data_IF_895306319105
#
_entry.id   IF_895306319105
#
_cell.length_a   1.000
_cell.length_b   1.000
_cell.length_c   1.000
_cell.angle_alpha   90.00
_cell.angle_beta   90.00
_cell.angle_gamma   90.00
#
_symmetry.space_group_name_H-M   'P 1'
#
loop_
_entity.id
_entity.type
_entity.pdbx_description
1 polymer ?
#
# COMPACT_ATOMS: atom_id res chain seq x y z
N UNK A 1 20.45 3.86 16.76
CA UNK A 1 19.25 3.77 17.08
C UNK A 1 18.41 4.76 15.93
N UNK A 2 18.84 5.79 15.48
CA UNK A 2 17.65 6.20 14.12
C UNK A 2 17.75 5.13 13.44
N UNK A 3 18.41 4.21 13.03
CA UNK A 3 18.19 2.96 11.48
C UNK A 3 17.64 1.80 12.41
N UNK A 4 17.99 1.68 13.61
CA UNK A 4 16.78 0.35 14.47
C UNK A 4 15.79 1.10 14.15
N UNK A 5 15.07 2.10 14.63
CA UNK A 5 14.02 2.83 14.66
C UNK A 5 13.27 2.72 12.83
N UNK A 6 13.40 3.20 12.18
CA UNK A 6 13.64 2.78 10.52
C UNK A 6 13.09 1.17 10.63
N UNK A 7 13.85 0.37 10.48
CA UNK A 7 13.46 -1.11 10.29
C UNK A 7 12.48 -1.59 10.82
N UNK A 8 12.21 -1.32 12.58
CA UNK A 8 11.25 -1.10 13.25
C UNK A 8 9.65 -0.49 12.67
N UNK A 9 10.22 0.22 11.98
CA UNK A 9 8.72 0.72 11.00
C UNK A 9 8.70 0.06 9.86
N UNK A 10 9.73 -0.34 8.75
CA UNK A 10 9.17 -1.43 7.74
C UNK A 10 8.59 -2.48 8.56
N UNK A 11 8.99 -3.12 9.87
CA UNK A 11 8.49 -4.33 9.87
C UNK A 11 7.03 -4.13 10.52
N UNK A 12 6.87 -2.95 11.15
CA UNK A 12 5.54 -3.02 11.51
C UNK A 12 4.56 -2.71 10.06
N UNK A 13 4.79 -1.94 9.34
CA UNK A 13 4.41 -1.72 8.20
C UNK A 13 4.01 -2.94 7.64
N UNK A 14 4.89 -3.97 7.12
CA UNK A 14 4.80 -5.17 6.74
C UNK A 14 3.62 -5.72 7.35
N UNK A 15 4.11 -6.31 8.83
CA UNK A 15 2.51 -6.76 9.84
C UNK A 15 1.79 -6.18 9.58
N UNK A 16 1.04 -5.00 9.28
CA UNK A 16 0.13 -4.38 8.98
C UNK A 16 -0.83 -4.75 7.90
N UNK A 17 0.11 -4.43 6.78
CA UNK A 17 -0.31 -4.59 5.31
C UNK A 17 -0.54 -6.18 5.01
N UNK A 18 0.30 -7.33 5.70
CA UNK A 18 -0.25 -8.31 5.61
C UNK A 18 -1.50 -9.32 6.12
N UNK A 19 -1.31 -8.27 7.61
CA UNK A 19 -2.84 -8.43 8.75
C UNK A 19 -4.04 -7.89 7.82
N UNK A 20 -4.23 -7.37 7.03
CA UNK A 20 -4.83 -6.87 6.09
C UNK A 20 -5.37 -7.23 4.92
N UNK A 21 -4.36 -8.41 4.47
CA UNK A 21 -4.32 -9.30 3.58
C UNK A 21 -4.47 -11.11 3.70
N UNK A 22 -4.73 -10.98 5.18
CA UNK A 22 -5.27 -12.16 5.49
C UNK A 22 -6.75 -12.22 6.12
N UNK A 23 -7.17 -10.49 6.64
CA UNK A 23 -8.45 -10.57 6.70
C UNK A 23 -9.29 -11.31 5.55
N UNK A 24 -10.35 -12.03 5.54
CA UNK A 24 -11.60 -13.26 4.94
C UNK A 24 -11.87 -11.56 3.86
N UNK A 25 -12.85 -12.17 3.10
CA UNK A 25 -13.14 -11.52 1.77
C UNK A 25 -14.37 -10.89 2.71
N UNK A 26 -15.13 -11.56 3.52
CA UNK A 26 -16.44 -10.55 4.28
C UNK A 26 -16.04 -9.68 5.09
N UNK A 27 -14.72 -9.77 5.93
CA UNK A 27 -14.42 -8.97 6.51
C UNK A 27 -14.00 -8.07 5.75
N UNK A 28 -13.28 -7.83 4.93
CA UNK A 28 -12.34 -7.06 4.07
C UNK A 28 -13.96 -5.78 3.55
N UNK A 29 -14.61 -6.44 3.19
CA UNK A 29 -15.86 -5.89 2.53
C UNK A 29 -16.38 -4.93 3.41
N UNK A 30 -16.28 -5.44 4.55
CA UNK A 30 -17.72 -4.79 6.18
C UNK A 30 -16.79 -3.51 5.76
N UNK A 31 -14.79 -3.74 6.27
CA UNK A 31 -14.05 -2.59 6.29
C UNK A 31 -14.06 -1.42 5.71
N UNK A 32 -14.29 -2.25 4.09
CA UNK A 32 -14.42 -1.08 3.10
C UNK A 32 -15.73 -0.23 2.92
N UNK A 33 -16.77 -0.97 3.11
CA UNK A 33 -18.10 -0.60 2.64
C UNK A 33 -18.00 0.63 3.81
N UNK A 34 -18.23 0.67 5.12
CA UNK A 34 -17.81 1.70 5.76
C UNK A 34 -17.10 2.95 5.21
N UNK A 35 -15.86 2.64 4.48
CA UNK A 35 -15.77 4.40 3.48
C UNK A 35 -17.21 4.14 2.01
N UNK A 36 -16.95 3.28 1.68
CA UNK A 36 -18.05 3.10 0.40
C UNK A 36 -19.09 4.31 0.78
N UNK A 37 -19.86 3.27 2.43
CA UNK A 37 -21.31 3.83 2.40
C UNK A 37 -20.83 5.63 2.81
N UNK A 38 -19.92 5.85 3.59
CA UNK A 38 -20.09 7.51 3.75
C UNK A 38 -19.39 8.31 2.58
N UNK A 39 -18.82 7.87 1.75
CA UNK A 39 -18.60 8.77 0.20
C UNK A 39 -19.39 8.50 -0.70
N UNK A 40 -20.25 7.89 -0.72
CA UNK A 40 -21.43 7.58 -2.04
C UNK A 40 -22.71 8.67 -1.56
N UNK A 41 -22.97 9.27 -0.72
CA UNK A 41 -23.81 10.30 -0.45
C UNK A 41 -23.32 11.49 -1.05
N UNK A 42 -22.10 11.85 -0.52
CA UNK A 42 -20.85 12.98 -1.27
C UNK A 42 -21.13 12.68 -2.46
N UNK A 43 -20.74 11.97 -3.29
CA UNK A 43 -20.66 11.57 -4.99
C UNK A 43 -21.98 11.89 -5.44
N UNK A 44 -23.16 11.36 -4.73
CA UNK A 44 -24.70 11.36 -5.19
C UNK A 44 -24.73 13.09 -5.14
N UNK A 45 -24.48 13.82 -4.26
CA UNK A 45 -25.09 15.45 -4.33
C UNK A 45 -23.92 16.36 -5.50
N UNK A 46 -23.34 15.45 -5.68
CA UNK A 46 -21.85 15.94 -6.47
C UNK A 46 -22.68 15.55 -8.36
N UNK A 47 -23.72 14.91 -8.52
CA UNK A 47 -24.48 14.49 -9.92
C UNK A 47 -23.76 13.31 -10.22
N UNK A 48 -22.67 12.70 -9.39
CA UNK A 48 -22.36 11.21 -9.79
C UNK A 48 -23.14 10.20 -9.13
N UNK A 49 -23.56 9.11 -9.84
CA UNK A 49 -24.25 7.50 -9.20
C UNK A 49 -23.72 6.77 -9.61
N UNK A 50 -22.47 6.36 -8.64
CA UNK A 50 -21.41 5.11 -8.70
C UNK A 50 -22.44 3.82 -7.89
N UNK A 51 -22.01 2.92 -8.90
CA UNK A 51 -22.15 1.58 -8.37
C UNK A 51 -21.68 1.02 -6.98
N UNK A 52 -22.34 1.13 -5.83
CA UNK A 52 -21.26 0.69 -4.46
C UNK A 52 -20.35 -0.43 -4.75
N UNK A 53 -21.12 -1.88 -5.43
CA UNK A 53 -19.97 -2.58 -5.54
C UNK A 53 -18.79 -2.08 -6.33
N UNK A 54 -19.19 -1.56 -7.56
CA UNK A 54 -17.34 -1.01 -8.30
C UNK A 54 -17.17 -0.57 -7.27
N UNK A 55 -17.58 0.59 -6.59
CA UNK A 55 -16.95 1.68 -6.16
C UNK A 55 -15.90 0.90 -4.62
N UNK A 56 -16.67 -0.15 -3.92
CA UNK A 56 -15.99 -0.37 -3.06
C UNK A 56 -14.74 -1.54 -3.68
N UNK A 57 -14.44 -2.09 -4.72
CA UNK A 57 -13.19 -2.09 -5.34
C UNK A 57 -12.05 -1.04 -5.29
N UNK A 58 -12.44 -0.17 -5.96
CA UNK A 58 -12.15 1.24 -6.19
C UNK A 58 -11.21 1.72 -4.47
N UNK A 59 -12.32 1.46 -3.43
CA UNK A 59 -11.89 1.91 -2.43
C UNK A 59 -10.84 1.09 -1.60
N UNK A 60 -10.95 -0.22 -1.93
CA UNK A 60 -9.89 -1.00 -1.66
C UNK A 60 -8.52 -1.12 -2.22
N UNK A 61 -8.62 -1.16 -3.25
CA UNK A 61 -7.48 -0.60 -4.33
C UNK A 61 -6.91 0.45 -4.02
N UNK A 62 -7.18 1.69 -3.76
CA UNK A 62 -7.15 3.08 -3.24
C UNK A 62 -6.14 2.62 -1.72
N UNK A 63 -6.69 1.95 -1.11
CA UNK A 63 -5.95 1.76 0.76
C UNK A 63 -4.73 0.94 0.23
N UNK A 64 -4.85 -0.02 -0.52
CA UNK A 64 -3.45 -0.92 -1.29
C UNK A 64 -2.62 0.41 -1.73
N UNK A 65 -2.89 0.87 -2.29
CA UNK A 65 -2.14 1.93 -3.15
C UNK A 65 -0.99 2.82 -1.74
N UNK A 66 -2.25 3.23 -1.11
CA UNK A 66 -1.95 3.95 0.29
C UNK A 66 -0.84 3.46 1.10
N UNK A 67 -1.54 2.06 1.16
CA UNK A 67 -0.55 1.47 2.05
C UNK A 67 1.31 1.02 1.60
N UNK A 68 1.08 0.92 0.56
CA UNK A 68 2.61 0.34 -0.32
C UNK A 68 3.38 1.89 -0.36
N UNK A 69 2.12 2.84 -0.45
CA UNK A 69 2.97 4.26 -0.63
C UNK A 69 3.74 5.06 0.65
N UNK A 70 3.32 4.25 1.92
CA UNK A 70 3.99 4.56 3.02
C UNK A 70 5.27 3.31 3.25
N UNK A 71 4.82 2.37 2.93
CA UNK A 71 5.88 1.34 2.64
C UNK A 71 7.13 1.52 1.72
N UNK A 72 6.90 2.09 0.95
CA UNK A 72 7.72 2.46 0.01
C UNK A 72 8.42 3.71 0.33
N UNK A 73 8.12 4.46 0.86
CA UNK A 73 8.83 6.01 1.64
C UNK A 73 9.70 5.66 2.78
N UNK A 74 9.26 4.63 3.96
CA UNK A 74 9.58 4.13 4.47
C UNK A 74 11.10 3.32 4.39
N UNK A 75 10.78 2.53 3.04
CA UNK A 75 12.45 1.55 2.72
C UNK A 75 13.01 2.45 2.55
N UNK A 76 12.84 3.61 1.54
CA UNK A 76 13.75 4.38 1.00
C UNK A 76 14.41 5.52 1.45
N UNK A 77 13.88 5.61 3.10
CA UNK A 77 14.45 6.21 4.23
C UNK A 77 15.42 5.51 4.69
N UNK A 78 15.13 4.44 5.22
CA UNK A 78 15.84 3.39 5.91
C UNK A 78 17.33 2.55 4.99
N UNK A 79 16.87 2.80 3.93
CA UNK A 79 17.96 2.23 2.38
C UNK A 79 18.81 3.71 2.79
N UNK A 80 18.42 4.44 2.21
CA UNK A 80 19.08 5.91 2.28
C UNK A 80 20.24 6.07 3.83
N UNK A 81 20.17 5.57 4.73
CA UNK A 81 20.65 5.58 5.71
C UNK A 81 21.83 4.06 6.36
N UNK A 82 20.94 2.88 5.06
CA UNK A 82 21.98 2.01 5.28
C UNK A 82 22.91 1.55 3.70
N UNK A 83 22.78 2.12 3.02
CA UNK A 83 22.92 2.15 1.51
C UNK A 83 23.57 3.27 1.20
N UNK A 84 24.66 3.04 0.52
CA UNK A 84 25.17 4.49 -0.68
C UNK A 84 25.51 3.99 -2.07
N UNK A 85 24.70 2.96 -2.08
CA UNK A 85 24.63 3.05 -4.17
C UNK A 85 23.14 1.99 -4.23
N UNK A 86 22.83 2.66 -5.21
CA UNK A 86 21.62 2.06 -5.95
C UNK A 86 20.27 1.49 -4.90
N UNK A 87 19.97 3.07 -4.22
CA UNK A 87 19.21 3.24 -3.19
C UNK A 87 17.58 2.74 -3.48
N UNK A 88 17.52 3.73 -4.42
CA UNK A 88 15.60 3.59 -5.03
C UNK A 88 15.60 2.22 -5.56
N UNK A 89 16.63 1.53 -6.53
CA UNK A 89 16.37 0.22 -7.21
C UNK A 89 16.65 -0.76 -6.29
N UNK A 90 17.12 -0.65 -4.89
CA UNK A 90 16.76 -2.00 -4.02
C UNK A 90 15.60 -1.60 -3.15
N UNK A 91 15.04 0.10 -2.92
CA UNK A 91 13.68 0.44 -2.39
C UNK A 91 12.56 -0.53 -3.39
N UNK A 92 12.40 -0.25 -4.88
CA UNK A 92 11.70 -1.08 -5.59
C UNK A 92 11.76 -2.28 -5.01
N UNK A 93 12.56 -2.95 -5.81
CA UNK A 93 12.74 -4.64 -6.16
C UNK A 93 12.72 -5.01 -4.26
N UNK A 94 12.80 -4.42 -3.07
CA UNK A 94 11.68 -5.10 -1.89
C UNK A 94 10.53 -4.66 -1.93
N UNK A 95 10.31 -3.73 -2.19
CA UNK A 95 8.65 -3.06 -2.50
C UNK A 95 8.40 -4.20 -3.20
N UNK A 96 8.57 -4.48 -4.60
CA UNK A 96 7.84 -5.86 -5.34
C UNK A 96 7.80 -6.89 -4.90
N UNK A 97 9.04 -7.47 -4.39
CA UNK A 97 9.13 -8.80 -3.11
C UNK A 97 7.71 -8.82 -2.62
N UNK A 98 7.62 -7.60 -1.68
CA UNK A 98 6.51 -7.92 -0.48
C UNK A 98 5.67 -7.53 -1.17
N UNK A 99 4.69 -7.14 -2.22
CA UNK A 99 3.46 -7.16 -3.09
C UNK A 99 3.28 -8.35 -3.56
N UNK A 100 4.46 -9.22 -4.02
CA UNK A 100 4.15 -10.44 -4.48
C UNK A 100 3.88 -11.12 -3.70
N UNK A 101 4.46 -11.26 -2.31
CA UNK A 101 4.12 -12.02 -1.23
C UNK A 101 2.83 -11.79 -0.45
N UNK A 102 2.24 -10.04 -0.40
CA UNK A 102 1.00 -9.82 -0.50
C UNK A 102 -0.02 -10.61 -1.07
N UNK A 103 -0.18 -10.89 -2.65
CA UNK A 103 -0.89 -11.70 -3.43
C UNK A 103 -0.66 -13.03 -3.09
N UNK A 104 0.36 -13.74 -2.91
CA UNK A 104 0.64 -14.90 -2.47
C UNK A 104 -0.09 -15.51 -1.10
N UNK A 105 -0.28 -14.13 -0.07
CA UNK A 105 -1.03 -14.13 1.10
C UNK A 105 -2.34 -14.09 0.53
N UNK A 106 -2.90 -13.70 -0.20
CA UNK A 106 -4.45 -13.55 -0.56
C UNK A 106 -4.96 -14.84 -1.41
N UNK A 107 -4.42 -15.53 -2.12
CA UNK A 107 -4.54 -17.41 -2.73
C UNK A 107 -4.97 -17.80 -2.12
N UNK A 108 -4.75 -17.41 -0.47
CA UNK A 108 -4.88 -18.36 0.53
C UNK A 108 -5.94 -18.06 1.39
N UNK A 109 -6.88 -16.77 1.42
CA UNK A 109 -7.24 -15.94 1.72
C UNK A 109 -8.77 -16.30 1.59
N UNK A 110 -9.65 -16.89 2.12
CA UNK A 110 -11.19 -17.42 1.84
C UNK A 110 -11.72 -15.86 1.03
N UNK A 111 -12.41 -16.02 -0.09
CA UNK A 111 -13.46 -14.77 -0.61
C UNK A 111 -12.61 -13.51 -0.65
N UNK A 112 -11.28 -13.48 -0.69
CA UNK A 112 -10.12 -13.00 -1.58
C UNK A 112 -9.49 -13.21 -3.65
N UNK A 113 -9.66 -13.06 -4.28
CA UNK A 113 -8.90 -12.93 -5.59
C UNK A 113 -7.87 -12.09 -5.50
N UNK A 114 -6.44 -12.94 -5.68
CA UNK A 114 -5.13 -12.58 -5.88
C UNK A 114 -5.14 -12.40 -7.66
N UNK A 115 -4.81 -11.25 -7.71
CA UNK A 115 -4.61 -10.76 -9.56
C UNK A 115 -3.21 -9.48 -9.50
N UNK A 116 -2.04 -10.44 -10.48
CA UNK A 116 -0.73 -9.35 -11.04
C UNK A 116 -1.26 -7.94 -11.14
N UNK A 117 -2.32 -7.33 -11.30
CA UNK A 117 -3.05 -5.64 -11.48
C UNK A 117 -2.34 -5.42 -10.03
N UNK A 118 -2.98 -5.91 -9.01
CA UNK A 118 -2.82 -5.08 -7.37
C UNK A 118 -1.04 -5.48 -7.20
N UNK A 119 -0.37 -6.45 -7.44
CA UNK A 119 0.99 -6.08 -7.87
C UNK A 119 1.59 -4.67 -8.43
N UNK A 120 0.84 -4.39 -9.86
CA UNK A 120 1.14 -3.30 -10.39
C UNK A 120 1.16 -2.26 -9.33
N UNK A 121 -0.69 -2.27 -8.64
CA UNK A 121 -0.76 -1.20 -8.14
C UNK A 121 -0.16 -0.73 -6.99
N UNK A 122 -0.06 -1.58 -5.78
CA UNK A 122 1.29 -1.59 -5.30
C UNK A 122 2.64 -1.33 -5.35
N UNK A 123 2.96 -1.70 -6.17
CA UNK A 123 4.43 -1.10 -6.87
C UNK A 123 4.37 0.38 -7.15
N UNK A 124 3.33 0.54 -7.52
CA UNK A 124 3.21 2.44 -8.25
C UNK A 124 2.71 3.01 -6.57
N UNK A 125 1.98 2.54 -5.96
CA UNK A 125 2.41 3.36 -4.52
C UNK A 125 3.48 3.23 -4.18
N UNK A 126 4.25 2.03 -3.76
CA UNK A 126 5.63 2.15 -3.23
C UNK A 126 6.47 3.23 -4.29
N UNK A 127 6.49 2.89 -5.60
CA UNK A 127 7.20 4.24 -6.46
C UNK A 127 7.07 5.31 -5.71
N UNK A 128 5.82 5.68 -5.95
CA UNK A 128 4.99 7.07 -5.68
C UNK A 128 5.87 7.85 -4.17
N UNK A 129 5.63 6.92 -2.83
CA UNK A 129 6.03 7.47 -1.92
C UNK A 129 7.80 7.16 -1.88
N UNK A 130 8.69 6.22 -2.72
CA UNK A 130 9.91 6.59 -2.82
C UNK A 130 10.48 8.23 -3.45
N UNK A 131 9.70 8.19 -4.26
CA UNK A 131 9.70 9.89 -5.07
C UNK A 131 9.69 10.80 -4.19
N UNK A 132 8.74 10.58 -3.41
CA UNK A 132 8.16 11.59 -2.66
C UNK A 132 9.33 12.02 -1.23
N UNK A 133 9.82 11.07 -1.16
CA UNK A 133 10.95 10.83 0.37
C UNK A 133 12.04 11.38 -0.20
N UNK A 134 12.63 10.93 -1.79
CA UNK A 134 13.88 11.16 -2.48
C UNK A 134 13.82 13.00 -2.65
N UNK A 135 12.70 13.35 -3.21
CA UNK A 135 12.35 14.79 -3.58
C UNK A 135 12.37 15.42 -2.15
N UNK A 136 11.90 15.31 -0.80
CA UNK A 136 12.14 15.70 0.41
C UNK A 136 13.15 15.81 0.85
N UNK A 137 14.44 14.70 0.27
CA UNK A 137 15.65 14.42 1.81
C UNK A 137 16.48 14.78 0.92
N UNK A 138 16.35 15.63 -0.52
CA UNK A 138 17.45 16.02 -1.43
C UNK A 138 17.74 17.68 -1.65
N UNK A 139 16.07 18.46 -0.87
CA UNK A 139 16.69 19.53 -0.91
C UNK A 139 17.13 20.03 0.89
N UNK A 140 17.91 18.67 1.69
CA UNK A 140 18.39 19.70 2.99
C UNK A 140 19.51 19.32 3.01
N UNK A 141 20.41 19.86 1.57
CA UNK A 141 21.59 20.14 1.51
C UNK A 141 22.39 21.09 0.41
#
# INVERSE_FOLDING_TARGET
MKQTISIIGIILIITFIWSNSYQDGTNSIKSSMFFTSNIQPILIKLGFHPNLIIMDGYIRKMAHLTEFMTLGAVIYYTFKQLFNTYIITKSILLSICIASLDEFIQIYTPGRTSNITDILIDTTGAIIGILIIRALTKSSV
#
